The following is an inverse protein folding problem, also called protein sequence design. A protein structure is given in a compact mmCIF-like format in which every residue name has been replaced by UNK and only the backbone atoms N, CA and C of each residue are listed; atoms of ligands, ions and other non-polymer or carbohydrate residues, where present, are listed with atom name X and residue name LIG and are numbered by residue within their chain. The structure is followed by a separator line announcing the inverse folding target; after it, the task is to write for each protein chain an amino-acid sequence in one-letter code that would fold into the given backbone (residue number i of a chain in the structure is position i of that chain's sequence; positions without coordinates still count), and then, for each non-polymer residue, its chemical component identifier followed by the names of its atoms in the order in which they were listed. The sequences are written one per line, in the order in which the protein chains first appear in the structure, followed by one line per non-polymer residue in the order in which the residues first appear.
data_IF_708232177384
#
_entry.id   IF_708232177384
#
_cell.length_a   1.000
_cell.length_b   1.000
_cell.length_c   1.000
_cell.angle_alpha   90.00
_cell.angle_beta   90.00
_cell.angle_gamma   90.00
#
_symmetry.space_group_name_H-M   'P 1'
#
loop_
_entity.id
_entity.type
_entity.pdbx_description
1 polymer ?
#
# COMPACT_ATOMS: atom_id res chain seq x y z
N UNK A 1 19.44 37.70 -26.85
CA UNK A 1 18.37 36.55 -26.77
C UNK A 1 17.15 37.09 -25.98
N UNK A 2 15.86 37.18 -26.85
CA UNK A 2 14.55 37.13 -26.30
C UNK A 2 14.26 36.37 -24.77
N UNK A 3 13.91 37.01 -23.66
CA UNK A 3 14.05 36.54 -22.63
C UNK A 3 12.89 35.77 -22.45
N UNK A 4 11.41 36.23 -23.42
CA UNK A 4 10.71 35.76 -23.58
C UNK A 4 10.23 34.58 -23.85
N UNK A 5 11.29 34.10 -25.09
CA UNK A 5 11.84 32.87 -25.45
C UNK A 5 12.10 31.68 -24.71
N UNK A 6 12.64 31.94 -23.26
CA UNK A 6 13.78 31.39 -22.64
C UNK A 6 12.55 30.88 -21.26
N UNK A 7 12.14 32.14 -20.84
CA UNK A 7 10.59 31.97 -19.65
C UNK A 7 9.40 30.77 -19.87
N UNK A 8 9.04 30.77 -21.53
CA UNK A 8 7.81 29.92 -21.57
C UNK A 8 8.28 28.41 -21.41
N UNK A 9 9.72 27.65 -21.74
CA UNK A 9 10.23 26.81 -21.86
C UNK A 9 10.21 26.11 -20.16
N UNK A 10 10.93 27.23 -19.92
CA UNK A 10 11.23 27.14 -18.54
C UNK A 10 10.34 26.56 -17.35
N UNK A 11 9.30 27.73 -17.48
CA UNK A 11 7.89 27.58 -16.71
C UNK A 11 7.09 26.09 -17.05
N UNK A 12 7.15 25.53 -18.74
CA UNK A 12 6.50 24.53 -19.08
C UNK A 12 7.35 23.51 -18.10
N UNK A 13 8.58 23.37 -18.50
CA UNK A 13 9.53 22.68 -17.43
C UNK A 13 9.19 22.17 -16.13
N UNK A 14 8.86 23.70 -15.36
CA UNK A 14 8.82 23.39 -13.85
C UNK A 14 7.85 23.04 -13.55
N UNK A 15 6.28 23.70 -14.18
CA UNK A 15 5.07 22.78 -14.35
C UNK A 15 5.09 21.35 -14.73
N UNK A 16 5.68 20.51 -15.38
CA UNK A 16 6.01 19.57 -15.76
C UNK A 16 6.39 18.60 -14.41
N UNK A 17 7.25 19.41 -14.34
CA UNK A 17 8.11 18.53 -13.15
C UNK A 17 7.10 18.48 -11.50
N UNK A 18 6.80 19.53 -11.55
CA UNK A 18 5.62 19.95 -9.98
C UNK A 18 4.46 18.89 -10.23
N UNK A 19 3.84 18.79 -11.12
CA UNK A 19 2.70 17.66 -11.66
C UNK A 19 3.39 16.57 -11.56
N UNK A 20 4.67 15.75 -12.33
CA UNK A 20 5.32 14.38 -12.02
C UNK A 20 5.80 14.33 -10.36
N UNK A 21 6.40 15.19 -9.82
CA UNK A 21 6.29 15.02 -8.32
C UNK A 21 4.73 14.95 -7.96
N UNK A 22 4.06 15.30 -7.52
CA UNK A 22 3.04 14.94 -7.13
C UNK A 22 2.22 13.98 -7.64
N UNK A 23 2.17 13.58 -8.73
CA UNK A 23 1.96 12.12 -9.15
C UNK A 23 2.64 10.67 -8.48
N UNK A 24 4.05 10.91 -8.80
CA UNK A 24 4.40 9.48 -8.47
C UNK A 24 5.51 9.57 -6.91
N UNK A 25 5.49 11.01 -6.28
CA UNK A 25 6.07 11.01 -5.42
C UNK A 25 5.53 10.57 -4.22
N UNK A 26 5.51 9.34 -3.27
CA UNK A 26 4.82 8.78 -2.51
C UNK A 26 4.22 9.69 -1.56
N UNK A 27 5.20 10.75 -0.88
CA UNK A 27 5.16 11.83 0.19
C UNK A 27 4.79 13.09 0.01
N UNK A 28 4.60 13.08 -1.45
CA UNK A 28 3.98 14.33 -2.35
C UNK A 28 2.34 14.55 -1.93
N UNK A 29 2.17 15.68 -1.01
CA UNK A 29 0.46 16.10 -0.94
C UNK A 29 0.04 17.17 -1.14
N UNK A 30 0.48 17.52 -2.46
CA UNK A 30 0.17 18.46 -3.93
C UNK A 30 -1.39 18.42 -3.91
N UNK A 31 -1.60 17.19 -4.51
CA UNK A 31 -3.06 16.61 -5.24
C UNK A 31 -4.17 16.38 -3.52
N UNK A 32 -3.67 16.23 -2.04
CA UNK A 32 -4.58 16.21 -1.14
C UNK A 32 -3.55 14.90 -0.09
N UNK A 33 -4.26 15.20 1.12
CA UNK A 33 -3.85 14.57 2.09
C UNK A 33 -3.66 13.20 1.86
N UNK A 34 -1.84 12.22 2.17
CA UNK A 34 -2.11 10.87 2.29
C UNK A 34 -1.42 10.25 3.53
N UNK A 35 -1.77 9.18 3.40
CA UNK A 35 -0.51 8.62 4.83
C UNK A 35 0.63 8.00 4.02
N UNK A 36 1.97 7.95 4.70
CA UNK A 36 2.63 7.78 4.34
C UNK A 36 3.72 6.82 4.98
N UNK A 37 3.39 7.38 6.39
CA UNK A 37 4.39 6.90 7.80
C UNK A 37 3.29 6.19 8.74
N UNK A 38 3.89 5.61 9.77
CA UNK A 38 3.23 5.64 11.04
C UNK A 38 3.68 6.64 12.14
N UNK A 39 2.57 6.82 13.18
CA UNK A 39 2.83 7.60 14.09
C UNK A 39 4.05 7.42 15.04
N UNK A 40 4.56 6.59 15.05
CA UNK A 40 5.88 6.20 15.97
C UNK A 40 6.76 5.13 15.29
N UNK A 41 7.74 5.73 15.57
CA UNK A 41 9.28 4.97 15.07
C UNK A 41 9.65 3.48 15.45
N UNK A 42 8.81 3.06 16.30
CA UNK A 42 8.82 1.17 16.62
C UNK A 42 7.26 0.89 15.82
N UNK A 43 6.52 1.62 15.12
CA UNK A 43 5.74 0.72 14.24
C UNK A 43 5.99 0.60 13.14
N UNK A 44 5.96 -0.61 11.93
CA UNK A 44 5.54 -1.00 10.93
C UNK A 44 4.62 -1.43 10.88
N UNK A 45 4.04 -1.00 9.72
CA UNK A 45 2.72 -1.38 9.24
C UNK A 45 3.32 -1.86 7.95
N UNK A 46 2.98 -3.43 7.60
CA UNK A 46 2.67 -4.39 6.93
C UNK A 46 1.66 -4.24 5.81
N UNK A 47 1.78 -3.83 4.52
CA UNK A 47 0.94 -3.62 3.82
C UNK A 47 0.93 -4.75 2.70
N UNK A 48 0.33 -5.10 2.33
CA UNK A 48 0.04 -6.28 0.56
C UNK A 48 -0.75 -5.73 -0.23
N UNK A 49 -0.32 -5.94 -1.28
CA UNK A 49 -1.31 -5.43 -2.68
C UNK A 49 -1.48 -6.51 -3.46
N UNK A 50 -2.51 -6.45 -4.58
CA UNK A 50 -3.08 -6.95 -5.31
C UNK A 50 -3.93 -8.49 -4.50
N UNK A 51 -4.12 -8.77 -3.50
CA UNK A 51 -4.50 -9.79 -3.30
C UNK A 51 -6.24 -9.69 -3.66
N UNK A 52 -6.79 -10.50 -2.80
CA UNK A 52 -6.92 -12.05 -2.59
C UNK A 52 -6.19 -12.99 -3.38
N UNK A 53 -4.85 -14.03 -2.79
CA UNK A 53 -4.28 -14.55 -3.98
C UNK A 53 -4.25 -15.71 -3.20
N UNK A 54 -5.14 -17.01 -4.00
CA UNK A 54 -5.29 -18.69 -3.46
C UNK A 54 -3.96 -18.93 -3.05
N UNK A 55 -2.95 -19.12 -3.91
CA UNK A 55 -1.78 -19.51 -3.85
C UNK A 55 -0.85 -19.30 -2.87
N UNK A 56 -0.62 -17.83 -2.54
CA UNK A 56 0.09 -17.07 -1.57
C UNK A 56 -0.22 -16.88 -0.36
N UNK A 57 -1.83 -16.10 -0.06
CA UNK A 57 -2.33 -15.53 0.94
C UNK A 57 -2.32 -16.33 2.01
N UNK A 58 -2.83 -17.74 1.71
CA UNK A 58 -2.60 -18.40 3.02
C UNK A 58 -1.98 -18.96 3.59
N UNK A 59 -0.48 -19.03 3.15
CA UNK A 59 0.57 -19.13 3.77
C UNK A 59 1.39 -17.94 4.09
N UNK A 60 0.77 -16.66 3.62
CA UNK A 60 1.24 -15.38 4.00
C UNK A 60 0.34 -15.07 5.56
N UNK A 61 -1.27 -15.79 5.49
CA UNK A 61 -1.19 -15.45 7.05
C UNK A 61 -0.79 -16.41 8.10
N UNK A 62 -0.31 -17.70 7.85
CA UNK A 62 -0.07 -18.69 8.63
C UNK A 62 1.71 -17.95 9.08
N UNK A 63 2.33 -17.49 8.30
CA UNK A 63 3.43 -16.41 8.64
C UNK A 63 3.31 -15.37 9.51
N UNK A 64 2.33 -14.58 9.12
CA UNK A 64 1.78 -13.44 10.08
C UNK A 64 1.48 -13.91 11.48
N UNK A 65 0.71 -14.92 11.39
CA UNK A 65 0.21 -15.34 12.86
C UNK A 65 1.15 -16.15 13.58
N UNK A 66 2.35 -16.47 12.82
CA UNK A 66 3.79 -17.03 13.86
C UNK A 66 4.61 -15.92 14.55
N UNK A 67 3.90 -14.70 14.29
CA UNK A 67 4.90 -13.31 14.83
C UNK A 67 3.61 -12.86 15.86
N UNK A 68 2.73 -12.92 15.65
CA UNK A 68 1.50 -12.23 16.14
C UNK A 68 1.38 -10.88 15.14
N UNK A 69 1.87 -11.12 13.99
CA UNK A 69 1.76 -9.60 12.84
C UNK A 69 0.39 -9.60 12.84
N UNK A 70 -0.16 -7.86 12.46
CA UNK A 70 -1.16 -7.50 12.22
C UNK A 70 -1.03 -6.68 10.66
N UNK A 71 -2.06 -6.90 9.62
CA UNK A 71 -1.36 -6.37 8.51
C UNK A 71 -2.29 -5.95 7.60
N UNK A 72 -2.40 -4.93 6.77
CA UNK A 72 -3.43 -4.53 5.57
C UNK A 72 -3.19 -4.86 4.64
N UNK A 73 -4.43 -5.75 3.96
CA UNK A 73 -4.36 -6.46 2.68
C UNK A 73 -5.34 -4.87 1.55
N UNK A 74 -4.52 -4.11 0.92
CA UNK A 74 -5.04 -3.62 -0.09
C UNK A 74 -5.62 -4.59 -1.21
N UNK A 75 -7.01 -4.96 -1.49
CA UNK A 75 -7.47 -5.77 -2.10
C UNK A 75 -7.92 -5.36 -3.34
N UNK A 76 -8.19 -6.04 -4.47
CA UNK A 76 -8.98 -5.74 -5.92
C UNK A 76 -10.22 -6.29 -5.73
N UNK A 77 -10.95 -5.43 -6.30
CA UNK A 77 -12.42 -5.88 -5.74
C UNK A 77 -13.00 -6.94 -6.61
N UNK A 78 -12.40 -7.61 -8.12
CA UNK A 78 -12.16 -8.67 -8.73
C UNK A 78 -12.11 -9.78 -8.42
N UNK A 79 -10.76 -9.69 -7.49
CA UNK A 79 -10.60 -10.67 -6.40
C UNK A 79 -10.97 -11.40 -5.39
N UNK A 80 -11.84 -10.33 -4.88
CA UNK A 80 -12.74 -10.34 -3.35
C UNK A 80 -13.94 -11.27 -4.03
N UNK A 81 -14.13 -10.96 -4.62
CA UNK A 81 -15.49 -11.70 -5.26
C UNK A 81 -15.22 -13.37 -5.90
N UNK A 82 -14.16 -12.90 -6.61
CA UNK A 82 -13.86 -14.54 -7.02
C UNK A 82 -13.36 -15.52 -5.77
N UNK A 83 -12.21 -14.91 -4.80
CA UNK A 83 -11.96 -15.97 -3.51
C UNK A 83 -12.67 -15.15 -2.13
N UNK A 84 -14.32 -15.23 -2.28
CA UNK A 84 -14.56 -14.22 -1.30
C UNK A 84 -14.56 -15.02 0.25
N UNK A 85 -14.14 -16.29 0.12
CA UNK A 85 -14.15 -17.70 1.93
C UNK A 85 -12.78 -16.60 2.27
N UNK A 86 -11.47 -16.70 1.37
CA UNK A 86 -9.84 -16.25 1.67
C UNK A 86 -9.88 -14.30 2.06
N UNK A 87 -11.01 -14.05 1.68
CA UNK A 87 -11.09 -12.45 1.95
C UNK A 87 -11.73 -12.28 3.48
N UNK A 88 -12.84 -13.47 3.81
CA UNK A 88 -13.06 -13.77 4.98
C UNK A 88 -12.56 -13.98 5.90
N UNK A 89 -11.54 -14.98 5.44
CA UNK A 89 -10.23 -15.74 6.43
C UNK A 89 -9.29 -14.48 6.73
N UNK A 90 -8.80 -13.57 5.77
CA UNK A 90 -8.25 -11.94 6.40
C UNK A 90 -8.60 -11.32 7.40
N UNK A 91 -10.20 -11.89 7.30
CA UNK A 91 -10.75 -10.58 8.15
C UNK A 91 -10.34 -10.77 10.04
N UNK A 92 -10.77 -12.06 9.95
CA UNK A 92 -11.23 -12.99 10.69
C UNK A 92 -9.93 -13.37 11.74
N UNK A 93 -8.91 -13.53 10.92
CA UNK A 93 -7.53 -13.78 11.39
C UNK A 93 -6.93 -11.97 11.82
N UNK A 94 -8.22 -11.17 11.65
CA UNK A 94 -8.15 -9.80 12.27
C UNK A 94 -7.00 -8.85 10.96
N UNK A 95 -6.73 -9.42 10.47
CA UNK A 95 -6.18 -7.96 9.43
C UNK A 95 -6.75 -6.97 8.84
N UNK A 96 -6.50 -5.74 8.36
CA UNK A 96 -7.40 -4.97 8.13
C UNK A 96 -7.28 -4.85 6.57
N UNK A 97 -8.40 -4.81 5.65
CA UNK A 97 -9.22 -5.06 4.48
C UNK A 97 -9.21 -3.50 3.80
N UNK A 98 -8.45 -3.11 3.10
CA UNK A 98 -8.25 -1.52 2.19
C UNK A 98 -8.62 -1.87 0.44
N UNK A 99 -9.10 -0.92 0.27
CA UNK A 99 -9.39 -1.05 -1.21
C UNK A 99 -8.27 -0.48 -2.30
N UNK A 100 -8.27 -1.49 -3.65
CA UNK A 100 -7.51 -0.98 -4.30
C UNK A 100 -7.67 -1.16 -5.85
N UNK A 101 -9.14 -0.74 -6.02
CA UNK A 101 -9.94 -0.56 -6.94
C UNK A 101 -10.35 -1.68 -7.15
N UNK A 102 -11.91 -2.10 -7.95
CA UNK A 102 -12.16 -3.10 -9.01
C UNK A 102 -11.33 -4.08 -9.56
N UNK A 103 -10.44 -3.22 -10.52
CA UNK A 103 -9.62 -3.84 -11.67
C UNK A 103 -8.31 -3.34 -11.94
N UNK A 104 -7.61 -2.79 -11.09
CA UNK A 104 -6.47 -2.30 -11.02
C UNK A 104 -5.88 -1.69 -12.11
N UNK A 105 -6.65 -0.39 -13.18
CA UNK A 105 -6.19 0.33 -14.09
C UNK A 105 -5.18 1.76 -13.07
N UNK A 106 -4.58 2.26 -14.36
CA UNK A 106 -3.70 3.28 -14.17
C UNK A 106 -4.66 4.83 -13.97
N UNK A 107 -4.80 4.89 -12.81
CA UNK A 107 -5.42 5.70 -12.31
C UNK A 107 -5.19 7.06 -13.09
N UNK A 108 -3.71 7.61 -12.98
CA UNK A 108 -3.69 8.99 -13.70
C UNK A 108 -4.45 9.56 -14.91
N UNK A 109 -4.23 8.36 -15.85
CA UNK A 109 -5.27 8.74 -17.05
C UNK A 109 -6.71 8.90 -16.97
N UNK A 110 -7.49 8.22 -15.84
CA UNK A 110 -8.49 8.01 -15.74
C UNK A 110 -9.30 9.74 -15.14
N UNK A 111 -10.68 9.94 -15.66
CA UNK A 111 -11.55 11.08 -15.58
C UNK A 111 -12.27 10.69 -13.70
N UNK A 112 -13.15 11.61 -13.00
CA UNK A 112 -13.09 11.08 -11.88
C UNK A 112 -14.17 10.36 -11.80
N UNK A 113 -15.04 10.25 -12.89
CA UNK A 113 -16.37 9.39 -12.71
C UNK A 113 -15.99 7.73 -12.62
N UNK A 114 -15.15 7.35 -14.21
CA UNK A 114 -13.89 6.07 -14.13
C UNK A 114 -13.37 5.80 -12.40
N UNK A 115 -12.75 6.86 -12.38
CA UNK A 115 -12.13 6.52 -10.53
C UNK A 115 -13.20 5.75 -10.02
N UNK A 116 -13.93 7.14 -9.36
CA UNK A 116 -15.11 6.94 -8.72
C UNK A 116 -16.18 5.11 -8.66
N UNK A 117 -16.19 4.96 -9.63
CA UNK A 117 -16.75 3.83 -10.50
C UNK A 117 -15.75 2.33 -9.90
N UNK A 118 -14.47 2.66 -10.02
CA UNK A 118 -13.19 2.14 -9.88
C UNK A 118 -13.38 1.21 -8.06
N UNK A 119 -13.05 2.75 -7.80
CA UNK A 119 -13.41 3.03 -6.11
C UNK A 119 -14.80 1.61 -5.80
N UNK A 120 -16.13 2.37 -5.77
CA UNK A 120 -17.05 1.64 -5.44
C UNK A 120 -17.18 0.34 -5.98
N UNK A 121 -16.91 -0.17 -7.05
CA UNK A 121 -16.97 -1.57 -7.36
C UNK A 121 -16.42 -2.68 -6.40
N UNK A 122 -15.41 -1.50 -5.81
CA UNK A 122 -14.33 -2.31 -4.55
C UNK A 122 -15.13 -2.29 -3.67
N UNK A 123 -15.57 -1.46 -3.15
CA UNK A 123 -16.61 -1.38 -1.66
C UNK A 123 -17.15 -2.14 -1.86
N UNK A 124 -18.52 -2.06 -2.68
CA UNK A 124 -19.51 -3.11 -3.01
C UNK A 124 -18.90 -5.06 -2.56
N UNK A 125 -17.42 -5.05 -3.73
CA UNK A 125 -17.61 -6.46 -3.28
C UNK A 125 -16.73 -6.98 -1.92
N UNK A 126 -16.07 -5.68 -1.05
CA UNK A 126 -15.54 -5.53 -0.03
C UNK A 126 -17.09 -6.15 0.99
N UNK A 127 -18.09 -5.06 0.82
CA UNK A 127 -19.22 -5.04 1.56
C UNK A 127 -20.27 -6.50 1.31
N UNK A 128 -19.91 -7.04 0.47
CA UNK A 128 -20.78 -8.32 0.15
C UNK A 128 -19.67 -9.49 0.62
N UNK A 129 -18.24 -9.42 0.35
CA UNK A 129 -17.53 -10.27 1.48
C UNK A 129 -17.52 -10.39 3.10
N UNK A 130 -17.14 -8.91 3.55
CA UNK A 130 -16.92 -9.02 5.24
C UNK A 130 -18.10 -8.27 5.67
N UNK A 131 -18.80 -7.51 5.36
CA UNK A 131 -19.90 -6.66 5.67
C UNK A 131 -20.13 -5.20 5.99
N UNK A 132 -18.80 -4.87 6.16
CA UNK A 132 -18.03 -3.56 6.05
C UNK A 132 -17.78 -2.76 4.82
N UNK A 133 -17.44 -1.65 4.68
CA UNK A 133 -16.66 -0.89 3.49
C UNK A 133 -15.05 -0.89 3.93
N UNK A 134 -14.12 -0.66 2.94
CA UNK A 134 -12.85 -0.18 3.29
C UNK A 134 -12.79 1.36 3.82
N UNK A 135 -11.96 1.78 4.81
CA UNK A 135 -11.59 2.75 5.36
C UNK A 135 -10.50 3.55 4.75
N UNK A 136 -9.68 2.90 3.89
CA UNK A 136 -8.41 3.10 3.84
C UNK A 136 -8.70 2.51 2.01
N UNK A 137 -7.37 3.29 0.94
CA UNK A 137 -7.50 3.23 -0.38
C UNK A 137 -5.88 3.42 -0.13
N UNK A 138 -5.40 2.39 -1.18
CA UNK A 138 -4.28 2.68 -1.84
C UNK A 138 -4.41 2.84 -3.69
N UNK A 139 -4.07 3.83 -4.40
CA UNK A 139 -4.04 4.12 -5.85
C UNK A 139 -3.20 2.92 -6.33
N UNK A 140 -3.51 1.68 -7.20
CA UNK A 140 -2.68 1.33 -8.30
C UNK A 140 -1.25 1.98 -8.64
N UNK A 141 -0.11 1.46 -8.54
CA UNK A 141 0.90 1.66 -9.01
C UNK A 141 1.73 3.00 -8.30
N UNK A 142 0.76 3.59 -7.19
CA UNK A 142 1.11 4.69 -6.25
C UNK A 142 0.67 6.01 -7.15
N UNK A 143 -0.09 5.89 -8.20
CA UNK A 143 -0.20 6.90 -9.09
C UNK A 143 -1.31 7.87 -8.79
N UNK A 144 -1.61 9.05 -8.80
CA UNK A 144 -2.25 9.89 -8.22
C UNK A 144 -2.69 10.85 -9.38
N UNK A 145 -3.66 11.69 -9.71
CA UNK A 145 -4.00 13.20 -9.83
C UNK A 145 -4.77 13.95 -9.14
N UNK A 146 -5.21 15.12 -9.67
CA UNK A 146 -6.02 15.35 -8.28
C UNK A 146 -7.40 14.79 -7.87
N UNK A 147 -7.79 14.26 -8.81
CA UNK A 147 -9.72 13.75 -8.35
C UNK A 147 -9.20 12.40 -8.12
N UNK A 148 -8.23 11.06 -7.94
CA UNK A 148 -8.21 10.25 -7.27
C UNK A 148 -8.27 10.62 -5.33
N UNK A 149 -7.61 11.81 -5.12
CA UNK A 149 -7.79 11.73 -3.64
C UNK A 149 -8.74 12.14 -3.08
N UNK A 150 -9.49 13.19 -3.65
CA UNK A 150 -11.39 13.93 -3.69
C UNK A 150 -11.93 12.94 -3.88
N UNK A 151 -11.80 11.99 -4.43
CA UNK A 151 -12.85 10.76 -4.52
C UNK A 151 -12.92 9.94 -3.61
N UNK A 152 -11.29 9.38 -3.48
CA UNK A 152 -11.25 8.23 -1.99
C UNK A 152 -12.09 9.43 -0.62
N UNK A 153 -11.81 10.45 -0.67
CA UNK A 153 -12.34 11.23 0.42
C UNK A 153 -13.67 11.48 0.39
N UNK A 154 -14.17 11.63 -0.74
CA UNK A 154 -15.75 11.56 -0.61
C UNK A 154 -16.42 10.15 -0.81
N UNK A 155 -15.60 9.07 -0.89
CA UNK A 155 -16.11 8.00 -0.37
C UNK A 155 -15.63 7.68 0.69
N UNK A 156 -15.56 8.14 1.47
CA UNK A 156 -14.60 8.60 3.37
C UNK A 156 -13.56 7.56 3.52
N UNK A 157 -12.64 7.51 2.30
CA UNK A 157 -11.69 6.56 2.54
C UNK A 157 -9.92 7.75 2.68
N UNK A 158 -9.26 7.06 3.54
CA UNK A 158 -7.81 8.12 3.49
C UNK A 158 -6.59 7.03 2.62
N UNK A 159 -6.30 7.96 1.57
CA UNK A 159 -5.40 7.54 0.72
C UNK A 159 -3.86 6.97 1.76
N UNK A 160 -3.34 5.92 1.57
CA UNK A 160 -2.21 5.17 1.84
C UNK A 160 -1.14 5.00 0.89
N UNK A 161 0.07 5.52 1.02
CA UNK A 161 0.78 5.16 0.39
C UNK A 161 2.27 5.01 1.38
N UNK A 162 3.65 4.60 1.13
CA UNK A 162 4.67 3.72 1.91
C UNK A 162 6.12 4.64 1.81
N UNK A 163 6.69 4.06 2.55
CA UNK A 163 8.08 4.62 3.42
C UNK A 163 8.89 3.83 2.22
N UNK A 164 8.85 2.55 1.91
CA UNK A 164 9.36 1.59 1.36
C UNK A 164 8.73 0.77 0.30
N UNK A 165 8.61 0.30 -0.90
CA UNK A 165 8.66 -0.47 -2.08
C UNK A 165 9.50 -1.23 -2.44
N UNK A 166 10.20 -2.24 -2.25
CA UNK A 166 11.14 -3.01 -2.51
C UNK A 166 11.18 -3.67 -3.71
N UNK A 167 10.12 -3.78 -4.88
CA UNK A 167 10.19 -4.08 -5.61
C UNK A 167 9.60 -5.23 -6.12
N UNK A 168 9.04 -6.50 -5.07
CA UNK A 168 9.09 -7.73 -4.94
C UNK A 168 8.17 -7.95 -6.30
N UNK A 169 7.85 -7.69 -6.93
CA UNK A 169 6.68 -8.36 -8.37
C UNK A 169 7.86 -8.16 -8.80
N UNK A 170 9.01 -7.69 -9.33
CA UNK A 170 9.84 -8.22 -10.22
C UNK A 170 10.04 -9.78 -10.35
N UNK A 171 10.95 -10.25 -11.44
CA UNK A 171 10.90 -11.50 -11.52
C UNK A 171 12.29 -11.89 -11.45
N UNK A 172 13.10 -11.34 -9.66
CA UNK A 172 13.96 -11.42 -9.44
C UNK A 172 14.40 -12.42 -8.12
N UNK A 173 15.77 -13.55 -7.44
CA UNK A 173 14.81 -14.44 -6.87
C UNK A 173 15.51 -13.26 -5.39
N UNK A 174 15.08 -14.90 -4.29
CA UNK A 174 14.91 -13.84 -3.00
C UNK A 174 16.39 -13.89 -2.42
N UNK A 175 17.43 -13.46 -2.78
CA UNK A 175 18.55 -13.14 -2.54
C UNK A 175 18.78 -11.36 -2.98
N UNK A 176 17.65 -10.93 -3.98
CA UNK A 176 18.14 -9.69 -4.58
C UNK A 176 16.95 -9.04 -4.42
N UNK A 177 15.59 -9.64 -3.25
CA UNK A 177 14.66 -8.45 -2.44
C UNK A 177 15.37 -8.23 -1.30
N UNK A 178 15.41 -9.78 -0.59
CA UNK A 178 15.93 -9.78 0.99
C UNK A 178 16.97 -7.96 1.39
N UNK A 179 17.95 -7.95 0.97
CA UNK A 179 18.60 -6.64 1.04
C UNK A 179 18.02 -5.48 0.80
N UNK A 180 16.98 -5.56 -0.47
CA UNK A 180 16.30 -4.28 0.10
C UNK A 180 15.32 -3.83 0.53
N UNK A 181 14.84 -4.27 1.47
CA UNK A 181 14.18 -3.97 3.13
C UNK A 181 14.59 -3.93 3.84
N UNK A 182 16.38 -4.17 4.43
CA UNK A 182 17.17 -3.34 4.85
C UNK A 182 17.21 -2.19 5.58
N UNK A 183 16.52 -1.24 4.89
CA UNK A 183 16.56 -0.25 5.17
C UNK A 183 15.13 -0.05 6.65
N UNK A 184 14.14 -1.08 6.81
CA UNK A 184 13.63 -0.47 7.93
C UNK A 184 13.96 -0.91 8.98
N UNK A 185 14.95 -2.13 9.06
CA UNK A 185 16.02 -2.61 9.79
C UNK A 185 16.78 -1.59 10.76
N UNK A 186 17.21 -0.72 9.26
CA UNK A 186 18.42 0.39 9.66
C UNK A 186 17.68 1.83 10.30
N UNK A 187 16.25 1.93 9.61
CA UNK A 187 15.31 2.81 11.14
C UNK A 187 14.60 2.52 11.82
N UNK A 188 14.61 1.37 12.34
CA UNK A 188 14.05 0.62 13.41
C UNK A 188 15.45 1.06 14.27
N UNK A 189 16.63 0.73 14.41
CA UNK A 189 18.12 0.99 15.30
C UNK A 189 18.25 2.23 15.01
N UNK A 190 17.71 3.35 14.50
CA UNK A 190 17.53 4.67 14.66
C UNK A 190 16.59 5.28 15.20
N UNK A 191 15.43 4.65 15.65
CA UNK A 191 14.37 4.98 16.03
C UNK A 191 14.30 6.07 17.07
N UNK A 192 15.36 6.22 18.22
CA UNK A 192 15.20 7.15 18.82
C UNK A 192 15.41 8.49 18.62
N UNK A 193 15.83 8.64 16.98
CA UNK A 193 15.65 9.78 16.28
C UNK A 193 14.98 10.08 15.22
N UNK A 194 13.69 9.46 15.66
CA UNK A 194 12.51 9.42 14.30
C UNK A 194 11.68 9.64 14.98
N UNK A 195 10.49 10.60 15.00
CA UNK A 195 9.39 10.85 15.35
C UNK A 195 8.20 9.87 14.25
N UNK A 196 8.36 8.83 13.55
CA UNK A 196 7.36 7.94 12.64
C UNK A 196 7.97 6.68 11.97
N UNK A 197 7.55 5.73 12.56
CA UNK A 197 8.05 4.41 11.60
C UNK A 197 7.70 4.36 9.96
N UNK A 198 7.90 3.21 9.50
CA UNK A 198 7.40 2.55 7.87
C UNK A 198 6.06 2.09 7.74
N UNK A 199 6.31 2.24 6.55
CA UNK A 199 5.02 1.26 5.90
C UNK A 199 5.63 0.93 4.90
N UNK A 200 5.78 -0.79 4.85
CA UNK A 200 6.47 -1.33 3.49
C UNK A 200 5.54 -1.72 2.94
N UNK A 201 5.32 -1.63 1.56
CA UNK A 201 4.19 -2.00 0.39
C UNK A 201 4.52 -2.96 -0.54
N UNK A 202 4.30 -4.29 -0.20
CA UNK A 202 4.74 -5.52 -1.15
C UNK A 202 3.57 -6.15 -1.60
N UNK A 203 3.39 -6.87 -2.09
CA UNK A 203 2.63 -8.03 -2.81
C UNK A 203 2.35 -9.38 -2.29
N UNK A 204 1.22 -9.68 -2.15
CA UNK A 204 0.58 -11.18 -1.64
C UNK A 204 -0.48 -11.94 -3.19
N UNK A 205 -0.45 -10.54 -4.26
CA UNK A 205 -1.05 -11.36 -5.52
C UNK A 205 -0.15 -10.31 -6.76
N UNK A 206 -1.04 -10.66 -7.64
CA UNK A 206 -0.98 -10.08 -9.15
C UNK A 206 -1.76 -9.31 -9.75
N UNK A 207 -1.90 -7.98 -9.91
CA UNK A 207 -2.99 -7.50 -10.63
C UNK A 207 -3.89 -8.22 -11.80
N UNK A 208 -3.12 -8.59 -12.70
CA UNK A 208 -3.17 -9.25 -14.14
C UNK A 208 -3.65 -10.51 -13.99
N UNK A 209 -3.68 -11.91 -13.25
CA UNK A 209 -3.67 -12.96 -12.70
C UNK A 209 -4.16 -13.26 -11.46
N UNK A 210 -5.42 -13.74 -11.10
CA UNK A 210 -5.35 -14.61 -9.82
C UNK A 210 -3.94 -15.58 -9.92
N UNK A 211 -3.52 -16.32 -8.95
CA UNK A 211 -2.54 -16.81 -8.67
C UNK A 211 -1.42 -17.02 -8.67
N UNK A 212 -1.01 -15.62 -8.83
CA UNK A 212 0.40 -14.95 -9.30
C UNK A 212 1.10 -15.80 -8.29
N UNK A 213 2.51 -15.83 -8.77
CA UNK A 213 3.54 -16.21 -8.08
C UNK A 213 4.27 -15.14 -7.16
N UNK A 214 4.03 -15.24 -5.72
CA UNK A 214 4.86 -13.71 -4.89
C UNK A 214 5.47 -14.70 -3.46
N UNK A 215 6.48 -15.98 -3.99
CA UNK A 215 6.34 -17.08 -2.89
C UNK A 215 8.06 -16.07 -2.67
N UNK A 216 8.50 -15.47 -3.31
CA UNK A 216 9.92 -14.65 -2.93
C UNK A 216 9.22 -13.59 -1.77
N UNK A 217 8.35 -12.78 -1.79
CA UNK A 217 8.07 -12.43 -0.78
C UNK A 217 7.96 -12.62 0.60
N UNK A 218 7.27 -14.06 0.16
CA UNK A 218 7.12 -14.84 1.57
C UNK A 218 8.50 -15.08 1.78
N UNK A 219 9.63 -15.78 0.94
CA UNK A 219 10.78 -15.80 1.61
C UNK A 219 11.72 -15.07 2.29
N UNK A 220 11.83 -13.45 1.61
CA UNK A 220 11.76 -12.24 1.99
C UNK A 220 11.28 -12.12 3.67
N UNK A 221 10.06 -12.13 3.88
CA UNK A 221 9.25 -11.94 4.73
C UNK A 221 9.96 -12.91 6.19
N UNK A 222 10.03 -14.15 5.62
CA UNK A 222 10.21 -15.44 6.47
C UNK A 222 12.00 -15.04 7.00
N UNK A 223 12.81 -14.28 6.44
CA UNK A 223 13.90 -13.75 6.85
C UNK A 223 13.52 -12.38 7.65
N UNK A 224 12.99 -11.29 7.46
CA UNK A 224 13.10 -10.41 8.01
C UNK A 224 11.54 -9.90 9.50
N UNK A 225 10.75 -10.95 9.18
CA UNK A 225 9.73 -10.84 10.12
C UNK A 225 10.49 -11.10 11.68
N UNK A 226 11.42 -12.30 11.74
CA UNK A 226 11.91 -12.13 13.35
C UNK A 226 13.18 -11.58 13.52
N UNK A 227 13.58 -10.75 12.59
CA UNK A 227 14.76 -9.53 13.01
C UNK A 227 14.44 -8.29 13.04
N UNK A 228 12.84 -8.21 12.34
CA UNK A 228 12.42 -7.21 12.55
C UNK A 228 11.67 -7.04 14.34
N UNK A 229 11.27 -7.49 15.13
CA UNK A 229 10.62 -8.71 15.91
C UNK A 229 11.84 -8.03 16.94
N UNK A 230 12.85 -8.90 16.98
CA UNK A 230 13.70 -8.53 17.57
C UNK A 230 14.91 -7.28 17.74
N UNK A 231 14.20 -6.60 16.49
CA UNK A 231 14.73 -5.21 16.75
C UNK A 231 13.35 -4.34 17.42
N UNK A 232 12.44 -4.69 17.95
CA UNK A 232 11.39 -3.81 18.88
C UNK A 232 10.55 -3.63 17.86
N UNK A 233 10.56 -3.73 16.60
CA UNK A 233 9.53 -3.54 16.24
C UNK A 233 7.82 -3.77 16.27
N UNK A 234 6.70 -3.48 16.27
CA UNK A 234 5.28 -3.53 16.51
C UNK A 234 4.87 -3.52 15.31
N UNK A 235 4.31 -5.19 14.85
CA UNK A 235 3.61 -4.77 13.40
C UNK A 235 2.21 -4.36 13.47
N UNK A 236 1.94 -3.59 13.19
CA UNK A 236 0.60 -2.99 13.14
C UNK A 236 -0.32 -2.87 11.87
N UNK A 237 -1.53 -2.89 11.90
CA UNK A 237 -2.41 -2.41 10.54
C UNK A 237 -2.30 -0.68 10.37
N UNK A 238 -2.83 -0.56 8.68
CA UNK A 238 -2.71 1.09 9.10
C UNK A 238 -3.98 1.44 9.74
N UNK A 239 -4.82 1.13 9.86
CA UNK A 239 -5.57 1.75 11.37
C UNK A 239 -5.19 1.89 12.29
N UNK A 240 -4.41 1.03 13.18
CA UNK A 240 -3.65 1.23 14.78
C UNK A 240 -2.66 2.03 13.70
N UNK A 241 -2.11 2.35 12.79
CA UNK A 241 -0.78 3.15 12.85
C UNK A 241 -0.65 4.39 12.34
N UNK A 242 -2.14 5.21 12.39
CA UNK A 242 -2.37 6.40 12.53
C UNK A 242 -2.49 6.76 13.57
N UNK A 243 -3.13 5.87 14.57
CA UNK A 243 -4.02 6.55 16.20
C UNK A 243 -2.44 6.17 16.85
N UNK A 244 -2.45 7.48 17.92
CA UNK A 244 -1.60 7.32 18.62
C UNK A 244 -2.39 6.29 20.17
N UNK A 245 -1.54 5.80 20.38
CA UNK A 245 -2.33 4.99 21.79
C UNK A 245 -3.05 6.16 22.52
N UNK A 246 -4.27 5.54 23.22
CA UNK A 246 -4.39 6.37 23.98
C UNK A 246 -3.42 6.03 25.54
N UNK A 247 -2.70 6.92 26.16
CA UNK A 247 -2.20 6.62 26.97
C UNK A 247 -3.20 6.76 28.24
#
# INVERSE_FOLDING_TARGET
MNPVLIAVPAAAALSGAAVSYAAFYPRSQIFGTTICRTVSAQQLALTFDDGPNPAITPRLLDLLDQFNARATFFVIGRFVRECQALTKEIAARGHLLANHTQTHPNLFWLGPNAIGNEMRQCQEALQEAVGNPAKYFRPPFGLRNPWVISTARELAMQTVLWTLLPGDWREKPVEWLTPRMQPIAENAQNAARRNSGDILCVHDGAHRQLGGDRSRTLGALEYWLPRWRDLGLKFVTIAEAVHTPAT
#
